data_IF_559920751853
#
_entry.id   IF_559920751853
#
_cell.length_a   1.000
_cell.length_b   1.000
_cell.length_c   1.000
_cell.angle_alpha   90.00
_cell.angle_beta   90.00
_cell.angle_gamma   90.00
#
_symmetry.space_group_name_H-M   'P 1'
#
loop_
_entity.id
_entity.type
_entity.pdbx_description
1 polymer ?
#
# COMPACT_ATOMS: atom_id res chain seq x y z
N UNK A 1 54.78 -18.21 -26.10
CA UNK A 1 54.38 -16.58 -25.52
C UNK A 1 52.97 -16.46 -26.21
N UNK A 2 52.35 -17.15 -27.14
CA UNK A 2 51.11 -16.90 -27.58
C UNK A 2 50.23 -17.31 -26.80
N UNK A 3 50.14 -18.33 -25.99
CA UNK A 3 48.94 -18.76 -25.18
C UNK A 3 48.53 -17.95 -23.98
N UNK A 4 49.42 -17.49 -23.27
CA UNK A 4 49.42 -16.54 -22.11
C UNK A 4 48.70 -15.31 -22.48
N UNK A 5 48.69 -14.94 -23.65
CA UNK A 5 48.12 -13.40 -24.37
C UNK A 5 46.45 -14.15 -24.59
N UNK A 6 46.05 -15.17 -24.64
CA UNK A 6 44.82 -15.40 -25.01
C UNK A 6 44.12 -15.81 -23.59
N UNK A 7 44.89 -16.30 -22.63
CA UNK A 7 44.69 -16.28 -21.24
C UNK A 7 44.47 -14.83 -20.54
N UNK A 8 45.20 -13.72 -20.64
CA UNK A 8 44.86 -12.68 -20.41
C UNK A 8 43.80 -11.75 -20.24
N UNK A 9 43.35 -11.85 -21.82
CA UNK A 9 42.31 -11.68 -22.61
C UNK A 9 40.69 -11.77 -22.12
N UNK A 10 40.73 -13.17 -21.45
CA UNK A 10 39.45 -14.30 -21.37
C UNK A 10 39.57 -13.64 -19.77
N UNK A 11 40.97 -13.38 -19.25
CA UNK A 11 40.44 -12.83 -17.81
C UNK A 11 40.22 -11.37 -17.43
N UNK A 12 40.08 -10.84 -18.69
CA UNK A 12 39.71 -9.27 -18.38
C UNK A 12 38.11 -8.81 -19.05
N UNK A 13 37.68 -9.73 -20.00
CA UNK A 13 36.49 -9.73 -20.32
C UNK A 13 35.80 -10.25 -18.72
N UNK A 14 35.80 -10.61 -18.13
CA UNK A 14 34.91 -11.47 -16.85
C UNK A 14 34.69 -10.18 -15.83
N UNK A 15 35.11 -9.21 -15.53
CA UNK A 15 35.17 -7.77 -14.80
C UNK A 15 33.90 -7.01 -15.54
N UNK A 16 33.42 -6.92 -16.68
CA UNK A 16 32.39 -6.95 -17.02
C UNK A 16 30.68 -6.70 -16.64
N UNK A 17 30.44 -6.95 -15.55
CA UNK A 17 29.12 -7.66 -15.23
C UNK A 17 28.99 -6.65 -14.05
N UNK A 18 28.74 -5.34 -14.16
CA UNK A 18 27.92 -4.37 -13.58
C UNK A 18 26.64 -4.05 -13.47
N UNK A 19 25.78 -4.40 -12.69
CA UNK A 19 24.60 -4.52 -12.50
C UNK A 19 24.22 -2.91 -13.41
N UNK A 20 23.25 -2.44 -14.08
CA UNK A 20 22.89 -1.37 -14.38
C UNK A 20 21.88 -0.92 -13.56
N UNK A 21 22.39 0.08 -12.75
CA UNK A 21 21.43 0.79 -11.68
C UNK A 21 21.02 2.07 -11.93
N UNK A 22 19.49 2.08 -12.89
CA UNK A 22 19.15 3.17 -13.66
C UNK A 22 18.87 4.39 -12.42
N UNK A 23 19.44 5.20 -12.25
CA UNK A 23 19.01 6.53 -11.82
C UNK A 23 17.90 6.99 -11.85
N UNK A 24 16.77 6.86 -11.04
CA UNK A 24 15.48 7.32 -11.01
C UNK A 24 15.82 9.23 -10.73
N UNK A 25 15.15 9.62 -11.95
CA UNK A 25 15.43 11.11 -11.59
C UNK A 25 14.18 11.42 -10.84
N UNK A 26 14.44 11.40 -9.80
CA UNK A 26 13.22 11.96 -8.94
C UNK A 26 12.56 13.41 -9.14
N UNK A 27 12.89 14.28 -10.24
CA UNK A 27 12.03 15.62 -10.52
C UNK A 27 11.13 15.15 -11.31
N UNK A 28 11.15 13.91 -12.04
CA UNK A 28 10.13 13.43 -12.97
C UNK A 28 8.66 12.83 -12.13
N UNK A 29 8.46 12.90 -10.77
CA UNK A 29 7.47 12.62 -9.95
C UNK A 29 7.18 13.00 -8.62
N UNK A 30 6.29 13.46 -8.05
CA UNK A 30 6.11 14.15 -7.30
C UNK A 30 6.47 13.50 -6.18
N UNK A 31 6.98 13.73 -4.83
CA UNK A 31 7.49 13.20 -3.84
C UNK A 31 6.32 12.53 -3.24
N UNK A 32 7.42 11.18 -2.02
CA UNK A 32 6.49 10.45 -1.89
C UNK A 32 6.00 11.23 -0.67
N UNK A 33 4.35 11.07 -0.14
CA UNK A 33 3.69 11.66 0.41
C UNK A 33 3.67 10.27 1.65
N UNK A 34 4.43 10.41 2.93
CA UNK A 34 3.98 9.63 3.73
C UNK A 34 2.50 10.09 4.44
N UNK A 35 2.18 9.21 4.40
CA UNK A 35 0.23 9.46 5.67
C UNK A 35 0.32 9.16 6.87
N UNK A 36 -0.15 10.40 7.78
CA UNK A 36 -0.71 9.57 8.53
C UNK A 36 -1.76 8.84 8.77
N UNK A 37 -2.57 7.68 9.54
CA UNK A 37 -3.57 7.30 9.46
C UNK A 37 -5.14 8.22 8.81
N UNK A 38 -4.72 9.11 10.07
CA UNK A 38 -5.77 10.27 9.71
C UNK A 38 -5.84 10.86 8.15
N UNK A 39 -4.72 11.54 7.93
CA UNK A 39 -3.92 11.73 6.53
C UNK A 39 -4.73 10.99 5.61
N UNK A 40 -4.47 9.57 5.28
CA UNK A 40 -5.04 8.60 4.55
C UNK A 40 -6.41 8.45 4.96
N UNK A 41 -6.99 8.28 5.44
CA UNK A 41 -8.55 8.54 5.91
C UNK A 41 -9.19 9.66 5.34
N UNK A 42 -8.51 10.84 5.67
CA UNK A 42 -9.08 11.90 5.28
C UNK A 42 -9.73 12.11 3.39
N UNK A 43 -7.67 11.33 3.10
CA UNK A 43 -7.58 11.76 1.19
C UNK A 43 -8.89 10.91 1.16
N UNK A 44 -8.90 9.62 1.34
CA UNK A 44 -9.61 8.63 1.50
C UNK A 44 -11.24 9.33 0.99
N UNK A 45 -12.07 9.78 2.06
CA UNK A 45 -13.14 10.64 2.04
C UNK A 45 -13.00 11.51 0.82
N UNK A 46 -12.18 12.27 0.88
CA UNK A 46 -12.03 13.23 -0.16
C UNK A 46 -12.36 12.55 -1.85
N UNK A 47 -11.91 11.82 -1.42
CA UNK A 47 -11.50 11.32 -3.39
C UNK A 47 -12.80 10.33 -3.86
N UNK A 48 -13.60 9.64 -2.75
CA UNK A 48 -14.63 8.83 -2.51
C UNK A 48 -16.00 10.05 -2.90
N UNK A 49 -15.62 11.10 -2.52
CA UNK A 49 -16.87 12.33 -2.05
C UNK A 49 -17.62 11.64 -0.86
N UNK A 50 -16.94 10.96 -0.02
CA UNK A 50 -17.76 10.90 1.44
C UNK A 50 -17.78 11.78 2.41
N UNK A 51 -18.80 12.60 2.86
CA UNK A 51 -19.26 13.62 3.49
C UNK A 51 -18.86 13.02 5.21
N UNK A 52 -19.49 12.06 5.64
CA UNK A 52 -19.77 11.54 6.67
C UNK A 52 -19.55 9.62 6.57
N UNK A 53 -18.93 9.19 7.91
CA UNK A 53 -19.29 8.25 8.04
C UNK A 53 -20.46 7.87 9.02
N UNK A 54 -21.00 6.46 9.16
CA UNK A 54 -21.57 6.01 10.18
C UNK A 54 -20.90 5.73 11.33
N UNK A 55 -21.03 6.27 12.51
CA UNK A 55 -20.47 5.32 14.08
C UNK A 55 -20.68 4.30 13.92
N UNK A 56 -19.12 3.41 14.23
CA UNK A 56 -19.21 2.20 14.29
C UNK A 56 -19.81 2.10 16.01
N UNK A 57 -20.01 0.52 15.27
CA UNK A 57 -21.24 0.79 16.94
C UNK A 57 -19.90 0.09 18.23
N UNK A 58 -20.46 0.92 19.57
CA UNK A 58 -20.62 0.38 20.76
C UNK A 58 -19.62 -0.76 20.99
N UNK A 59 -19.01 -0.87 22.40
CA UNK A 59 -19.05 -2.24 22.66
C UNK A 59 -19.99 -2.06 24.23
N UNK A 60 -20.13 -0.60 24.84
CA UNK A 60 -20.64 -0.37 25.85
C UNK A 60 -22.38 -0.15 25.60
N UNK A 61 -22.88 -1.61 26.17
CA UNK A 61 -24.26 -1.63 26.25
C UNK A 61 -25.29 -0.76 26.69
N UNK A 62 -24.48 0.42 27.76
CA UNK A 62 -25.55 1.87 27.48
C UNK A 62 -25.29 3.05 26.54
N UNK A 63 -24.94 3.08 25.80
CA UNK A 63 -24.47 3.82 24.61
C UNK A 63 -25.38 3.11 23.47
N UNK A 64 -25.98 4.94 22.80
CA UNK A 64 -26.62 4.60 22.42
C UNK A 64 -26.70 3.85 20.85
N UNK A 65 -25.68 3.54 20.11
CA UNK A 65 -24.67 3.34 19.09
C UNK A 65 -24.49 1.74 19.84
N UNK A 66 -25.04 0.86 21.10
CA UNK A 66 -24.24 -0.37 21.52
C UNK A 66 -24.36 -1.24 20.15
N UNK A 67 -23.64 -2.37 20.47
CA UNK A 67 -23.67 -3.67 19.42
C UNK A 67 -25.35 -4.81 19.66
N UNK A 68 -26.25 -4.99 18.56
CA UNK A 68 -27.41 -5.59 18.69
C UNK A 68 -26.84 -6.84 19.26
N UNK A 69 -27.63 -7.52 20.48
CA UNK A 69 -27.36 -8.97 21.18
C UNK A 69 -29.12 -9.48 20.42
N UNK A 70 -30.01 -8.70 20.13
CA UNK A 70 -31.33 -9.54 20.39
C UNK A 70 -31.48 -10.53 18.37
N UNK A 71 -31.80 -11.55 18.32
CA UNK A 71 -31.35 -12.13 17.15
C UNK A 71 -32.73 -12.09 16.24
N UNK A 72 -33.99 -11.50 16.97
CA UNK A 72 -35.26 -11.26 16.65
C UNK A 72 -34.85 -9.52 15.22
N UNK A 73 -33.97 -8.82 15.87
CA UNK A 73 -33.80 -7.62 14.98
C UNK A 73 -32.08 -8.06 14.08
N UNK A 74 -31.58 -8.65 14.41
CA UNK A 74 -30.57 -9.36 13.29
C UNK A 74 -30.57 -9.13 12.28
N UNK A 75 -31.99 -9.51 11.47
CA UNK A 75 -31.65 -9.79 9.90
C UNK A 75 -32.69 -8.88 9.35
N UNK A 76 -32.58 -7.39 9.47
CA UNK A 76 -33.19 -6.57 8.98
C UNK A 76 -33.51 -6.39 7.54
N UNK A 77 -31.98 -7.04 6.72
CA UNK A 77 -32.40 -7.45 5.09
C UNK A 77 -31.75 -8.21 5.16
N UNK A 78 -32.78 -9.21 4.78
CA UNK A 78 -33.09 -10.40 4.47
C UNK A 78 -32.78 -11.32 2.93
N UNK A 79 -32.91 -10.48 2.13
CA UNK A 79 -32.50 -10.47 0.77
C UNK A 79 -31.63 -10.40 0.41
N UNK A 80 -30.75 -11.30 0.25
CA UNK A 80 -29.37 -11.57 -0.35
C UNK A 80 -29.02 -11.09 -1.45
N UNK A 81 -27.86 -10.46 -2.08
CA UNK A 81 -27.64 -9.94 -3.92
C UNK A 81 -27.79 -11.72 -4.21
#
# INVERSE_FOLDING_TARGET
MSTYSALLVFLCLSVQSIAQEVPIDSSRYPPLKTFTTMQDHANMMQQLGIRKLRPGFSGNESDPNHANYDETLANPCPQLP
#
